data_IF_029783649807
#
_entry.id   IF_029783649807
#
_cell.length_a   1.000
_cell.length_b   1.000
_cell.length_c   1.000
_cell.angle_alpha   90.00
_cell.angle_beta   90.00
_cell.angle_gamma   90.00
#
_symmetry.space_group_name_H-M   'P 1'
#
loop_
_entity.id
_entity.type
_entity.pdbx_description
1 polymer ?
#
# COMPACT_ATOMS: atom_id res chain seq x y z
N UNK A 1 -2.62 8.34 -26.69
CA UNK A 1 -3.93 7.84 -26.09
C UNK A 1 -4.53 7.84 -25.17
N UNK A 2 -5.55 8.30 -24.68
CA UNK A 2 -5.98 8.46 -23.28
C UNK A 2 -5.47 7.15 -22.10
N UNK A 3 -5.00 7.54 -21.88
CA UNK A 3 -4.86 6.16 -20.25
C UNK A 3 -5.78 5.58 -20.28
N UNK A 4 -6.32 4.04 -20.09
CA UNK A 4 -7.64 3.79 -19.60
C UNK A 4 -8.48 4.30 -18.06
N UNK A 5 -7.39 4.68 -17.25
CA UNK A 5 -7.85 5.59 -15.94
C UNK A 5 -8.22 6.60 -16.11
N UNK A 6 -7.82 7.27 -17.32
CA UNK A 6 -8.48 8.57 -17.48
C UNK A 6 -9.77 8.63 -18.15
N UNK A 7 -9.94 7.71 -18.87
CA UNK A 7 -11.27 7.42 -19.53
C UNK A 7 -12.46 7.27 -18.07
N UNK A 8 -11.80 6.16 -17.50
CA UNK A 8 -12.87 5.57 -16.27
C UNK A 8 -13.02 7.09 -15.43
N UNK A 9 -12.06 7.74 -15.04
CA UNK A 9 -11.96 9.11 -14.50
C UNK A 9 -13.15 10.28 -14.74
N UNK A 10 -12.49 10.25 -16.24
CA UNK A 10 -14.15 10.91 -17.32
C UNK A 10 -15.32 10.60 -16.93
N UNK A 11 -15.79 9.71 -16.56
CA UNK A 11 -17.12 8.81 -16.34
C UNK A 11 -17.32 9.14 -15.16
N UNK A 12 -16.60 9.15 -14.55
CA UNK A 12 -16.66 8.74 -12.37
C UNK A 12 -17.28 10.07 -12.72
N UNK A 13 -16.85 11.27 -13.31
CA UNK A 13 -17.00 13.21 -13.04
C UNK A 13 -18.97 13.01 -13.35
N UNK A 14 -19.05 12.12 -14.53
CA UNK A 14 -20.37 12.08 -15.17
C UNK A 14 -20.85 10.98 -14.08
N UNK A 15 -21.10 11.02 -13.13
CA UNK A 15 -21.16 9.84 -11.83
C UNK A 15 -21.76 8.49 -12.37
N UNK A 16 -20.78 8.18 -13.40
CA UNK A 16 -21.17 6.75 -14.30
C UNK A 16 -20.69 5.61 -12.46
N UNK A 17 -21.79 5.11 -12.56
CA UNK A 17 -21.23 4.00 -11.32
C UNK A 17 -20.70 2.50 -11.71
N UNK A 18 -20.64 2.25 -12.80
CA UNK A 18 -20.07 1.22 -13.63
C UNK A 18 -18.34 1.65 -13.43
N UNK A 19 -18.06 3.01 -14.13
CA UNK A 19 -16.77 3.68 -14.06
C UNK A 19 -15.97 3.72 -12.80
N UNK A 20 -16.72 3.51 -11.65
CA UNK A 20 -16.73 3.97 -10.15
C UNK A 20 -16.02 2.54 -9.86
N UNK A 21 -17.17 1.31 -9.98
CA UNK A 21 -16.68 0.16 -9.66
C UNK A 21 -15.44 -0.78 -10.47
N UNK A 22 -15.41 -0.40 -12.17
CA UNK A 22 -14.30 -0.62 -12.30
C UNK A 22 -13.25 -0.31 -11.94
N UNK A 23 -13.03 1.10 -11.41
CA UNK A 23 -11.67 1.55 -10.25
C UNK A 23 -11.63 0.81 -9.35
N UNK A 24 -12.81 0.56 -8.32
CA UNK A 24 -13.00 0.02 -7.40
C UNK A 24 -12.19 -1.14 -7.25
N UNK A 25 -12.46 -2.13 -8.54
CA UNK A 25 -11.91 -3.45 -8.40
C UNK A 25 -10.76 -3.08 -8.91
N UNK A 26 -10.13 -2.49 -9.56
CA UNK A 26 -8.85 -2.68 -9.95
C UNK A 26 -7.88 -1.81 -9.23
N UNK A 27 -8.63 -1.25 -7.80
CA UNK A 27 -7.56 -0.55 -7.29
C UNK A 27 -7.55 -1.31 -5.29
N UNK A 28 -8.79 -1.65 -5.59
CA UNK A 28 -8.68 -1.73 -4.25
C UNK A 28 -7.74 -2.75 -3.38
N UNK A 29 -7.63 -4.04 -4.37
CA UNK A 29 -6.79 -5.05 -3.44
C UNK A 29 -5.05 -4.10 -3.58
N UNK A 30 -4.83 -3.11 -4.04
CA UNK A 30 -3.32 -2.61 -4.10
C UNK A 30 -3.99 -1.51 -2.82
N UNK A 31 -4.48 -0.50 -2.68
CA UNK A 31 -4.87 -0.19 -1.61
C UNK A 31 -5.22 -0.27 -0.24
N UNK A 32 -6.06 -1.52 -0.34
CA UNK A 32 -6.02 -2.67 0.90
C UNK A 32 -4.38 -2.63 1.56
N UNK A 33 -3.89 -3.69 0.77
CA UNK A 33 -2.15 -3.96 0.72
C UNK A 33 -1.43 -2.61 1.23
N UNK A 34 -1.87 -0.97 0.96
CA UNK A 34 -0.87 -0.49 1.31
C UNK A 34 -1.41 0.44 2.44
N UNK A 35 -2.69 -0.04 2.82
CA UNK A 35 -3.32 0.58 4.64
C UNK A 35 -2.77 -0.26 5.28
N UNK A 36 -2.81 -1.80 5.00
CA UNK A 36 -2.48 -3.14 5.71
C UNK A 36 -1.12 -2.80 6.20
N UNK A 37 -0.19 -2.56 5.22
CA UNK A 37 1.49 -2.07 5.78
C UNK A 37 1.48 -1.52 6.77
N UNK A 38 1.11 -0.12 6.84
CA UNK A 38 0.71 0.95 7.86
C UNK A 38 -0.01 0.36 9.03
N UNK A 39 -1.17 0.16 9.04
CA UNK A 39 -1.77 -0.30 10.21
C UNK A 39 -1.88 -1.83 10.78
N UNK A 40 -1.32 -2.57 10.10
CA UNK A 40 -0.87 -3.76 10.60
C UNK A 40 -2.43 -4.39 11.15
N UNK A 41 -3.51 -3.68 11.03
CA UNK A 41 -4.91 -3.95 11.33
C UNK A 41 -5.89 -4.46 10.61
N UNK A 42 -6.29 -5.52 9.83
CA UNK A 42 -7.18 -6.03 8.73
C UNK A 42 -8.18 -5.39 8.59
N UNK A 43 -9.23 -4.88 9.64
CA UNK A 43 -10.58 -4.37 10.30
C UNK A 43 -10.67 -3.30 10.11
N UNK A 44 -9.45 -2.65 10.43
CA UNK A 44 -9.26 -1.19 10.32
C UNK A 44 -8.54 -0.22 9.11
N UNK A 45 -8.16 -1.33 8.20
CA UNK A 45 -7.66 -1.27 7.09
C UNK A 45 -8.56 -1.41 5.88
N UNK A 46 -9.92 -2.64 5.73
CA UNK A 46 -10.89 -2.18 4.79
C UNK A 46 -12.00 -0.83 5.08
N UNK A 47 -11.94 -0.49 6.50
CA UNK A 47 -12.48 0.33 6.97
C UNK A 47 -12.32 1.82 5.87
N UNK A 48 -10.59 2.01 6.21
CA UNK A 48 -10.22 3.15 5.92
C UNK A 48 -10.05 2.82 4.14
N UNK A 49 -10.36 1.79 3.33
CA UNK A 49 -10.07 1.84 2.04
C UNK A 49 -11.82 2.24 2.14
N UNK A 50 -12.63 1.39 2.40
CA UNK A 50 -14.18 2.12 2.14
C UNK A 50 -14.28 3.56 2.26
N UNK A 51 -13.92 4.34 3.02
CA UNK A 51 -14.02 5.50 3.26
C UNK A 51 -13.25 6.34 2.29
N UNK A 52 -12.16 5.77 1.84
CA UNK A 52 -11.38 6.29 0.72
C UNK A 52 -12.14 6.98 -0.86
N UNK A 53 -13.01 5.21 -0.92
CA UNK A 53 -13.63 4.93 -2.10
C UNK A 53 -15.04 5.94 -2.00
N UNK A 54 -15.52 6.16 -0.60
CA UNK A 54 -16.66 6.87 -0.33
C UNK A 54 -16.18 8.45 -0.55
N UNK A 55 -15.27 8.36 -0.64
CA UNK A 55 -14.72 10.52 -0.50
C UNK A 55 -14.15 10.45 -2.10
N UNK A 56 -13.73 9.60 -2.70
CA UNK A 56 -13.54 9.74 -4.30
C UNK A 56 -14.56 9.58 -5.12
N UNK A 57 -15.99 9.11 -4.91
CA UNK A 57 -17.67 9.63 -4.77
C UNK A 57 -17.82 10.63 -4.75
N UNK A 58 -17.76 11.25 -3.78
CA UNK A 58 -18.04 12.47 -3.14
C UNK A 58 -17.58 13.27 -3.57
N UNK A 59 -16.13 13.27 -3.65
CA UNK A 59 -15.07 14.39 -4.45
C UNK A 59 -14.66 14.26 -6.02
N UNK A 60 -15.71 13.33 -6.35
CA UNK A 60 -14.63 13.15 -7.97
C UNK A 60 -14.86 14.31 -9.20
N UNK A 61 -15.23 15.51 -8.65
CA UNK A 61 -15.33 16.44 -9.97
C UNK A 61 -14.04 17.04 -9.64
N UNK A 62 -13.35 17.28 -8.39
CA UNK A 62 -12.10 17.50 -7.78
C UNK A 62 -10.82 16.70 -8.88
N UNK A 63 -11.29 15.25 -8.76
CA UNK A 63 -9.95 14.73 -9.37
C UNK A 63 -9.42 15.32 -11.02
N UNK A 64 -7.91 15.54 -10.72
CA UNK A 64 -7.26 15.89 -11.75
C UNK A 64 -7.07 14.95 -12.67
N UNK A 65 -6.98 14.84 -14.26
CA UNK A 65 -7.39 13.83 -15.18
C UNK A 65 -5.82 13.23 -15.49
N UNK A 66 -5.02 14.16 -15.39
CA UNK A 66 -3.41 14.33 -15.75
C UNK A 66 -2.56 13.16 -14.18
N UNK A 67 -3.49 13.34 -13.43
CA UNK A 67 -2.48 12.81 -11.75
C UNK A 67 -2.94 11.30 -11.85
N UNK A 68 -1.74 10.65 -11.40
CA UNK A 68 -2.61 9.01 -11.14
C UNK A 68 -3.65 9.10 -10.68
N UNK A 69 -4.97 8.04 -10.47
CA UNK A 69 -5.82 7.57 -9.62
C UNK A 69 -5.09 7.18 -8.03
N UNK A 70 -4.09 5.89 -8.51
CA UNK A 70 -4.12 5.55 -7.57
C UNK A 70 -3.15 6.16 -6.41
N UNK A 71 -2.23 7.23 -6.93
CA UNK A 71 -1.29 8.57 -5.88
C UNK A 71 -2.24 9.29 -5.49
N UNK A 72 -3.54 9.47 -6.19
CA UNK A 72 -4.85 10.36 -5.45
C UNK A 72 -5.18 9.58 -4.73
N UNK A 73 -6.02 8.31 -4.57
CA UNK A 73 -6.62 7.55 -3.50
C UNK A 73 -5.41 7.07 -2.06
N UNK A 74 -4.13 7.13 -2.32
CA UNK A 74 -3.10 6.36 -1.51
C UNK A 74 -2.97 7.71 -0.55
N UNK A 75 -2.92 8.65 -1.32
CA UNK A 75 -3.00 10.09 -0.40
C UNK A 75 -4.17 10.37 0.39
N UNK A 76 -5.63 10.07 0.18
CA UNK A 76 -6.79 10.18 1.17
C UNK A 76 -6.35 9.05 2.06
N UNK A 77 -6.05 7.77 1.98
CA UNK A 77 -6.28 6.85 2.73
C UNK A 77 -4.58 7.08 3.76
N UNK A 78 -3.59 7.44 3.57
CA UNK A 78 -3.00 7.73 3.87
C UNK A 78 -3.22 8.97 5.37
N UNK A 79 -3.42 9.98 5.01
CA UNK A 79 -4.44 11.32 5.91
C UNK A 79 -5.14 10.42 6.50
N UNK A 80 -6.09 9.37 6.19
CA UNK A 80 -7.09 8.83 7.30
C UNK A 80 -5.95 7.73 8.57
N UNK A 81 -4.93 7.16 7.38
CA UNK A 81 -4.27 6.37 8.96
C UNK A 81 -3.60 7.73 9.77
N UNK A 82 -3.11 8.45 9.28
CA UNK A 82 -2.58 9.61 10.14
C UNK A 82 -3.53 10.02 11.46
N UNK A 83 -4.75 10.33 10.99
CA UNK A 83 -5.59 10.36 11.66
C UNK A 83 -6.20 9.15 12.73
N UNK A 84 -5.75 8.08 12.26
CA UNK A 84 -6.48 7.20 13.13
C UNK A 84 -5.31 7.09 14.24
N UNK A 85 -4.32 6.57 13.65
CA UNK A 85 -2.63 6.97 14.75
C UNK A 85 -2.76 8.47 16.14
N UNK A 86 -3.49 9.69 15.24
CA UNK A 86 -3.83 10.66 16.34
C UNK A 86 -4.41 10.27 16.99
N UNK A 87 -5.60 9.66 17.28
CA UNK A 87 -7.15 9.51 17.87
C UNK A 87 -6.52 8.46 18.67
N UNK A 88 -5.57 7.47 17.95
CA UNK A 88 -5.05 5.70 19.03
C UNK A 88 -4.09 6.61 20.22
N UNK A 89 -3.09 7.49 19.79
CA UNK A 89 -2.45 8.28 20.31
C UNK A 89 -2.96 8.81 21.88
N UNK A 90 -3.83 9.30 21.48
CA UNK A 90 -5.18 10.38 22.60
C UNK A 90 -5.80 9.59 23.66
N UNK A 91 -6.32 8.40 22.82
CA UNK A 91 -6.97 7.43 23.47
C UNK A 91 -5.69 6.58 24.80
N UNK A 92 -4.50 6.06 24.22
CA UNK A 92 -3.41 5.84 24.73
C UNK A 92 -2.99 6.44 26.33
N UNK A 93 -2.58 8.05 25.55
CA UNK A 93 -2.59 8.91 26.79
C UNK A 93 -3.80 9.24 28.24
N UNK A 94 -4.91 8.33 27.52
CA UNK A 94 -5.87 8.40 28.39
C UNK A 94 -6.36 7.23 29.00
N UNK A 95 -5.19 6.02 28.74
CA UNK A 95 -5.58 4.76 29.21
C UNK A 95 -4.50 4.33 29.83
N UNK A 96 -3.84 4.97 31.16
CA UNK A 96 -2.46 3.77 31.61
C UNK A 96 -3.42 2.20 31.63
N UNK A 97 -1.87 1.68 31.20
CA UNK A 97 -1.96 0.00 30.98
C UNK A 97 -3.15 -0.97 30.62
N UNK A 98 -2.71 -1.38 29.50
CA UNK A 98 -3.43 -2.90 29.07
C UNK A 98 -2.41 -3.15 27.92
N UNK A 99 -1.72 -4.40 27.89
CA UNK A 99 -1.30 -4.86 26.82
C UNK A 99 -1.77 -5.53 25.88
N UNK A 100 -1.88 -4.75 24.53
CA UNK A 100 -2.88 -6.14 23.56
C UNK A 100 -1.95 -7.44 23.02
N UNK A 101 -2.75 -8.47 23.28
CA UNK A 101 -1.70 -9.69 22.56
C UNK A 101 -1.84 -9.56 20.72
N UNK A 102 -0.49 -9.50 20.13
CA UNK A 102 -1.06 -10.03 18.79
C UNK A 102 -1.61 -11.10 18.19
N UNK A 103 -1.96 -11.47 17.73
CA UNK A 103 -2.84 -12.22 16.73
C UNK A 103 -2.12 -12.85 15.60
N UNK A 104 -1.47 -13.77 15.33
CA UNK A 104 -0.98 -14.33 14.14
C UNK A 104 -2.31 -15.14 13.64
N UNK A 105 -2.12 -15.17 12.41
CA UNK A 105 -3.53 -15.90 11.42
C UNK A 105 -2.92 -16.77 10.98
N UNK A 106 -3.51 -17.78 10.64
CA UNK A 106 -3.64 -19.33 10.70
C UNK A 106 -3.84 -19.69 9.74
N UNK A 107 -3.16 -20.60 8.44
CA UNK A 107 -2.68 -21.66 8.10
C UNK A 107 -3.21 -22.88 6.94
N UNK A 108 -2.68 -23.22 6.59
CA UNK A 108 -2.66 -24.42 5.77
C UNK A 108 -1.85 -25.44 5.34
N UNK A 109 -1.27 -26.64 5.41
CA UNK A 109 0.02 -26.97 4.87
C UNK A 109 0.07 -28.30 4.26
N UNK A 110 1.38 -28.14 3.20
CA UNK A 110 2.06 -29.33 2.98
C UNK A 110 2.93 -28.52 1.61
N UNK A 111 2.27 -27.89 0.41
CA UNK A 111 2.80 -27.56 -0.47
C UNK A 111 3.14 -25.86 -0.86
N UNK A 112 2.80 -25.45 0.41
CA UNK A 112 2.91 -23.79 1.55
C UNK A 112 4.18 -23.93 2.11
N UNK A 113 4.93 -25.02 2.59
CA UNK A 113 6.09 -24.95 3.24
C UNK A 113 7.29 -23.99 3.03
N UNK A 114 7.95 -24.14 1.59
CA UNK A 114 9.17 -24.39 1.05
C UNK A 114 8.55 -23.06 0.58
N UNK A 115 7.62 -22.22 -0.17
CA UNK A 115 7.29 -20.87 -0.52
C UNK A 115 7.32 -19.92 0.78
N UNK A 116 6.88 -20.46 1.69
CA UNK A 116 6.58 -19.63 3.20
C UNK A 116 7.93 -19.53 3.64
N UNK A 117 8.68 -20.57 3.57
CA UNK A 117 9.49 -20.14 4.29
C UNK A 117 10.55 -19.12 3.84
N UNK A 118 10.52 -19.55 2.15
CA UNK A 118 10.90 -18.38 1.16
C UNK A 118 10.36 -16.61 1.22
N UNK A 119 9.09 -16.93 1.66
CA UNK A 119 8.67 -15.89 1.94
C UNK A 119 8.41 -14.49 3.37
N UNK A 120 9.15 -15.78 4.34
CA UNK A 120 9.54 -15.21 5.86
C UNK A 120 10.90 -14.86 5.77
N UNK A 121 11.63 -15.59 5.01
CA UNK A 121 13.15 -15.09 4.90
C UNK A 121 13.60 -13.87 3.97
N UNK A 122 12.37 -13.61 3.24
CA UNK A 122 12.63 -12.09 2.15
C UNK A 122 11.73 -11.03 3.33
N UNK A 123 11.18 -11.38 4.00
CA UNK A 123 10.39 -10.62 4.95
C UNK A 123 11.49 -10.38 5.90
N UNK A 124 11.92 -11.33 6.78
CA UNK A 124 13.18 -10.84 7.80
C UNK A 124 14.32 -10.03 7.00
N UNK A 125 14.70 -10.62 5.46
CA UNK A 125 15.89 -9.41 5.12
C UNK A 125 15.54 -8.08 4.44
N UNK A 126 14.21 -8.01 4.27
CA UNK A 126 13.48 -6.56 3.93
C UNK A 126 13.62 -5.78 5.43
N UNK A 127 13.04 -6.15 6.19
CA UNK A 127 12.92 -5.61 7.22
C UNK A 127 14.02 -4.72 7.87
N UNK A 128 15.12 -5.81 8.32
CA UNK A 128 16.48 -6.10 8.88
C UNK A 128 17.33 -5.38 8.42
N UNK A 129 17.68 -5.67 6.77
CA UNK A 129 19.00 -5.31 5.93
C UNK A 129 18.49 -4.27 5.03
N UNK A 130 16.79 -3.82 4.66
CA UNK A 130 17.15 -2.40 4.07
C UNK A 130 16.72 -1.06 4.70
N UNK A 131 17.61 -0.16 4.43
CA UNK A 131 17.35 0.87 4.92
C UNK A 131 15.79 1.47 4.58
N UNK A 132 15.57 2.25 5.77
CA UNK A 132 13.56 2.70 5.79
C UNK A 132 13.61 3.12 3.91
N UNK A 133 13.83 3.93 3.03
CA UNK A 133 13.26 4.53 2.29
C UNK A 133 13.24 3.61 1.21
N UNK A 134 14.50 2.55 1.27
CA UNK A 134 14.58 1.77 0.48
C UNK A 134 13.58 0.66 0.43
N UNK A 135 13.13 0.59 1.85
CA UNK A 135 11.92 -0.91 2.25
C UNK A 135 10.90 -0.25 2.20
N UNK A 136 10.27 0.97 2.01
CA UNK A 136 9.10 0.90 1.97
C UNK A 136 9.47 1.35 0.18
N UNK A 137 10.12 1.59 -0.71
CA UNK A 137 9.63 1.66 -2.08
C UNK A 137 10.05 0.27 -2.52
N UNK A 138 10.35 -1.06 -1.60
CA UNK A 138 10.46 -1.70 -2.37
C UNK A 138 9.39 -2.88 -1.66
N UNK A 139 8.32 -2.58 -0.67
CA UNK A 139 7.32 -2.50 -0.79
C UNK A 139 5.96 -2.46 -1.33
N UNK A 140 6.18 -0.81 -1.40
CA UNK A 140 5.22 -0.62 -2.47
C UNK A 140 5.10 -1.17 -3.66
N UNK A 141 6.61 -1.68 -4.29
CA UNK A 141 6.43 -2.31 -5.64
C UNK A 141 6.29 -3.85 -5.62
N UNK A 142 6.68 -4.19 -4.83
CA UNK A 142 6.28 -5.86 -5.07
C UNK A 142 5.10 -5.98 -4.12
N UNK A 143 5.42 -5.75 -3.03
CA UNK A 143 3.73 -6.31 -1.93
C UNK A 143 2.20 -5.63 -2.61
N UNK A 144 2.25 -3.89 -3.04
CA UNK A 144 1.63 -3.49 -3.53
C UNK A 144 1.73 -3.39 -4.74
N UNK A 145 2.11 -3.56 -5.59
CA UNK A 145 2.52 -3.56 -7.53
C UNK A 145 1.89 -2.34 -8.10
N UNK A 146 3.30 -1.34 -7.16
CA UNK A 146 2.98 -0.05 -7.58
C UNK A 146 3.65 0.13 -8.94
N UNK A 147 3.83 1.25 -9.97
CA UNK A 147 4.79 1.49 -10.93
C UNK A 147 5.37 2.51 -10.61
N UNK A 148 6.93 2.31 -10.69
CA UNK A 148 7.64 3.24 -10.57
C UNK A 148 7.13 4.64 -10.49
N UNK A 149 6.81 5.30 -11.53
CA UNK A 149 5.87 6.25 -11.75
C UNK A 149 4.79 6.52 -10.35
N UNK A 150 4.14 5.71 -9.76
CA UNK A 150 3.12 6.05 -8.94
C UNK A 150 3.87 6.34 -7.41
N UNK A 151 4.90 5.16 -7.39
CA UNK A 151 6.08 5.44 -6.47
C UNK A 151 6.36 6.80 -6.35
N UNK A 152 6.84 7.23 -7.51
CA UNK A 152 7.62 8.38 -7.57
C UNK A 152 6.73 9.90 -7.25
N UNK A 153 5.61 9.83 -7.87
CA UNK A 153 4.58 10.53 -7.57
C UNK A 153 4.13 10.63 -5.68
N UNK A 154 3.65 9.51 -5.52
CA UNK A 154 3.57 9.05 -3.96
C UNK A 154 4.73 9.62 -3.27
N UNK A 155 5.83 9.45 -3.42
CA UNK A 155 6.61 9.80 -2.50
C UNK A 155 7.25 11.38 -2.54
N UNK A 156 6.85 11.68 -3.54
CA UNK A 156 7.63 13.38 -3.97
C UNK A 156 8.89 13.51 -4.34
N UNK A 157 9.09 12.03 -5.01
CA UNK A 157 10.86 11.57 -5.88
C UNK A 157 11.14 11.34 -7.16
N UNK A 158 11.61 11.41 -7.80
CA UNK A 158 12.08 11.46 -9.12
C UNK A 158 11.72 9.72 -9.07
N UNK A 159 11.63 9.41 -10.73
CA UNK A 159 11.32 8.02 -11.33
C UNK A 159 12.71 7.27 -11.05
N UNK A 160 14.00 8.17 -11.70
CA UNK A 160 15.22 7.65 -11.17
C UNK A 160 15.83 7.34 -9.71
N UNK A 161 15.65 7.68 -8.62
CA UNK A 161 15.45 7.47 -7.22
C UNK A 161 14.41 6.43 -6.72
N UNK A 162 13.60 5.97 -7.75
CA UNK A 162 12.44 4.76 -7.19
C UNK A 162 13.86 3.49 -7.83
N UNK A 163 14.11 3.67 -9.07
CA UNK A 163 14.46 2.68 -9.70
C UNK A 163 16.11 2.32 -8.69
N UNK A 164 16.62 3.51 -8.39
CA UNK A 164 17.74 3.41 -8.02
C UNK A 164 17.63 2.40 -6.18
N UNK A 165 16.38 2.78 -5.86
CA UNK A 165 15.84 1.99 -4.35
C UNK A 165 15.87 0.57 -4.54
N UNK A 166 15.04 -0.09 -5.93
CA UNK A 166 14.94 -0.91 -6.32
C UNK A 166 16.05 -1.47 -6.44
N UNK A 167 17.09 -1.00 -7.23
CA UNK A 167 18.54 -1.76 -7.29
C UNK A 167 18.73 -1.97 -6.26
N UNK A 168 19.13 -1.55 -5.37
CA UNK A 168 19.87 -1.53 -3.76
C UNK A 168 19.17 -2.49 -3.69
N UNK A 169 17.66 -2.70 -3.25
CA UNK A 169 16.81 -3.68 -2.44
C UNK A 169 17.46 -4.84 -2.94
N UNK A 170 17.05 -4.88 -4.23
CA UNK A 170 17.46 -6.37 -5.17
C UNK A 170 19.26 -7.08 -5.18
N UNK A 171 19.73 -6.08 -5.15
CA UNK A 171 21.03 -6.44 -4.96
C UNK A 171 21.91 -6.82 -3.32
N UNK A 172 20.94 -6.37 -2.19
CA UNK A 172 20.79 -6.69 -0.94
C UNK A 172 20.41 -8.33 -0.78
N UNK A 173 18.98 -8.30 -1.12
CA UNK A 173 18.12 -9.14 -1.59
C UNK A 173 19.44 -11.09 -2.20
N UNK A 174 19.44 -10.54 -2.77
CA UNK A 174 20.40 -11.27 -4.19
C UNK A 174 21.71 -11.38 -3.07
N UNK A 175 22.24 -10.96 -2.27
CA UNK A 175 23.37 -11.30 -1.64
C UNK A 175 22.85 -12.28 -0.34
N UNK A 176 22.16 -11.53 0.13
CA UNK A 176 22.00 -12.61 1.92
C UNK A 176 20.83 -13.55 1.22
N UNK A 177 20.19 -13.70 0.17
CA UNK A 177 19.67 -14.90 -0.03
C UNK A 177 20.72 -16.09 -1.20
N UNK A 178 21.50 -15.87 -1.24
CA UNK A 178 23.14 -16.56 -2.01
C UNK A 178 23.29 -17.53 -0.68
N UNK A 179 23.14 -17.37 0.91
CA UNK A 179 23.50 -18.08 1.92
C UNK A 179 22.76 -18.95 1.99
N UNK A 180 21.44 -19.16 1.14
CA UNK A 180 20.41 -20.04 1.40
C UNK A 180 20.22 -21.02 0.27
N UNK A 181 20.94 -20.53 -1.10
CA UNK A 181 20.41 -21.58 -2.18
C UNK A 181 21.46 -22.41 -2.30
#
# INVERSE_FOLDING_TARGET
MPNEDQELLSRLKESDKNSFRDLFSKYHQSLFNFVLYRLKDEVIADDIVQETFLRVWKHKNTIKPNQSFFSYIAKISNNLCMDYFRHENVKLRHQEHIPQPTQSGVDNPAIQYESKILEDKIHIIVNNSLPEKCREIFILSRVNGLSNLDIAELLGVSRRTVENQLYRALKVLRSKLKDYL
#
